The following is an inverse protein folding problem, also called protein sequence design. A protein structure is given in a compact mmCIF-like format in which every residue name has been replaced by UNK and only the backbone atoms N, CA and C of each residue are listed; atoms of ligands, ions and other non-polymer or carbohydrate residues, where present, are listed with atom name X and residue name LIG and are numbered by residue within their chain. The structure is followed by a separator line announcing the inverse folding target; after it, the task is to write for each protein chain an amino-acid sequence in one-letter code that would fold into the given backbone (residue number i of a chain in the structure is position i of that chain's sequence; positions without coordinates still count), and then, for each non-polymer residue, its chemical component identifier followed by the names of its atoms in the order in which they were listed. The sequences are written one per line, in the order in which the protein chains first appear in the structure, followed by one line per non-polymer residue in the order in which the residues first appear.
data_IF_139501090997
#
_entry.id   IF_139501090997
#
_cell.length_a   1.000
_cell.length_b   1.000
_cell.length_c   1.000
_cell.angle_alpha   90.00
_cell.angle_beta   90.00
_cell.angle_gamma   90.00
#
_symmetry.space_group_name_H-M   'P 1'
#
loop_
_entity.id
_entity.type
_entity.pdbx_description
1 polymer ?
#
# COMPACT_ATOMS: atom_id res chain seq x y z
N UNK A 1 -4.91 6.49 -9.61
CA UNK A 1 -5.16 7.51 -8.03
C UNK A 1 -4.91 9.36 -9.29
N UNK A 2 -4.27 9.53 -9.75
CA UNK A 2 -4.02 11.44 -10.70
C UNK A 2 -5.19 11.22 -11.50
N UNK A 3 -5.75 10.28 -11.93
CA UNK A 3 -6.92 10.95 -13.10
C UNK A 3 -7.95 10.99 -12.25
N UNK A 4 -8.06 10.31 -11.09
CA UNK A 4 -9.29 10.39 -10.42
C UNK A 4 -9.40 11.26 -9.39
N UNK A 5 -7.90 12.08 -9.16
CA UNK A 5 -8.25 13.03 -8.60
C UNK A 5 -8.38 14.56 -9.15
N UNK A 6 -7.84 14.09 -10.81
CA UNK A 6 -8.33 15.26 -11.50
C UNK A 6 -9.72 14.95 -12.38
N UNK A 7 -10.37 14.28 -12.08
CA UNK A 7 -12.18 14.03 -11.84
C UNK A 7 -12.66 14.70 -10.97
N UNK A 8 -12.05 14.49 -9.88
CA UNK A 8 -13.17 14.73 -8.90
C UNK A 8 -12.86 16.62 -8.43
N UNK A 9 -11.82 16.55 -8.87
CA UNK A 9 -11.13 17.85 -8.33
C UNK A 9 -10.42 18.86 -9.62
N UNK A 10 -11.18 19.11 -10.36
CA UNK A 10 -10.62 19.91 -12.38
C UNK A 10 -10.34 20.68 -12.27
N UNK A 11 -10.32 21.62 -11.02
CA UNK A 11 -9.78 23.41 -10.62
C UNK A 11 -8.57 23.08 -9.90
N UNK A 12 -7.94 21.64 -9.45
CA UNK A 12 -6.64 21.76 -8.59
C UNK A 12 -5.48 21.16 -9.36
N UNK A 13 -4.18 21.69 -9.88
CA UNK A 13 -3.16 21.48 -10.45
C UNK A 13 -2.52 20.54 -9.29
N UNK A 14 -2.11 19.37 -9.93
CA UNK A 14 -1.33 18.06 -9.61
C UNK A 14 -0.16 18.24 -9.74
N UNK A 15 0.98 18.48 -8.83
CA UNK A 15 2.14 17.88 -9.14
C UNK A 15 2.37 16.54 -9.03
N UNK A 16 3.03 16.02 -9.66
CA UNK A 16 2.94 14.61 -9.12
C UNK A 16 4.94 13.85 -9.17
N UNK A 17 4.71 13.23 -8.28
CA UNK A 17 6.40 12.82 -8.01
C UNK A 17 6.63 11.31 -8.12
N UNK A 18 7.20 10.47 -8.94
CA UNK A 18 7.67 9.03 -8.81
C UNK A 18 8.79 8.80 -8.49
N UNK A 19 9.00 8.26 -7.20
CA UNK A 19 10.54 7.79 -7.07
C UNK A 19 10.87 6.48 -7.62
N UNK A 20 11.17 6.93 -9.07
CA UNK A 20 11.45 5.27 -9.67
C UNK A 20 12.92 5.06 -9.13
N UNK A 21 13.96 5.78 -8.86
CA UNK A 21 15.04 5.40 -8.79
C UNK A 21 15.35 4.99 -7.23
N UNK A 22 14.73 5.33 -6.15
CA UNK A 22 14.46 4.48 -5.21
C UNK A 22 13.49 3.19 -5.36
N UNK A 23 12.75 3.05 -5.89
CA UNK A 23 11.89 1.31 -5.51
C UNK A 23 12.76 0.56 -5.85
N UNK A 24 11.85 -0.63 -5.34
CA UNK A 24 10.87 -0.58 -4.59
C UNK A 24 11.11 -0.26 -2.83
N UNK A 25 10.26 0.11 -2.13
CA UNK A 25 10.22 0.51 -0.81
C UNK A 25 10.07 -0.31 0.06
N UNK A 26 9.30 -0.90 -0.22
CA UNK A 26 8.89 -2.34 0.51
C UNK A 26 10.00 -3.11 0.97
N UNK A 27 11.45 -3.76 0.44
CA UNK A 27 12.96 -3.89 0.69
C UNK A 27 13.64 -3.53 1.63
N UNK A 28 12.67 -2.08 1.60
CA UNK A 28 14.04 -0.68 2.64
C UNK A 28 13.48 -1.05 4.04
N UNK A 29 14.58 -0.20 4.54
CA UNK A 29 14.13 -0.15 6.24
C UNK A 29 12.81 1.17 6.36
N UNK A 30 12.20 1.45 7.43
CA UNK A 30 11.56 2.28 7.61
C UNK A 30 12.52 3.70 7.63
N UNK A 31 13.21 3.74 8.61
CA UNK A 31 13.90 4.93 8.24
C UNK A 31 14.38 5.45 7.08
N UNK A 32 14.92 4.44 5.75
CA UNK A 32 15.54 5.05 4.94
C UNK A 32 13.97 5.34 3.83
N UNK A 33 12.45 4.59 4.36
CA UNK A 33 11.53 4.75 3.91
C UNK A 33 11.10 6.63 4.20
N UNK A 34 11.35 6.82 5.61
CA UNK A 34 10.73 8.06 6.16
C UNK A 34 11.52 8.65 4.89
N UNK A 35 13.08 9.00 5.15
CA UNK A 35 14.23 9.83 4.96
C UNK A 35 13.23 10.42 3.02
N UNK A 36 13.52 9.16 2.27
CA UNK A 36 12.96 9.84 1.24
C UNK A 36 12.07 10.09 1.03
N UNK A 37 10.65 9.74 1.75
CA UNK A 37 9.25 10.53 1.75
C UNK A 37 9.80 11.60 2.06
N UNK A 38 10.49 12.28 2.88
CA UNK A 38 10.68 13.44 3.56
C UNK A 38 11.16 14.77 3.00
N UNK A 39 12.10 14.21 2.00
CA UNK A 39 13.00 14.73 0.50
C UNK A 39 11.88 14.86 -0.28
N UNK A 40 10.83 14.28 -0.92
CA UNK A 40 10.03 14.27 -1.78
C UNK A 40 8.96 15.04 -1.26
N UNK A 41 8.34 15.54 0.06
CA UNK A 41 7.40 16.20 0.58
C UNK A 41 8.00 17.39 0.62
N UNK A 42 9.17 17.70 1.44
CA UNK A 42 9.94 18.37 0.73
C UNK A 42 9.86 19.94 -0.01
N UNK A 43 10.17 18.63 -1.45
CA UNK A 43 10.40 19.24 -2.77
C UNK A 43 9.32 19.59 -3.45
N UNK A 44 8.22 19.26 -2.68
CA UNK A 44 6.80 19.25 -3.24
C UNK A 44 6.56 20.27 -2.64
N UNK A 45 6.12 20.34 -1.15
CA UNK A 45 5.77 21.82 -0.42
C UNK A 45 6.67 23.17 -1.28
N UNK A 46 8.13 23.08 -1.35
CA UNK A 46 8.97 24.01 -2.59
C UNK A 46 8.15 24.87 -3.24
N UNK A 47 7.48 23.19 -4.49
CA UNK A 47 6.83 23.91 -5.63
C UNK A 47 5.28 24.55 -5.09
N UNK A 48 5.21 24.34 -3.66
CA UNK A 48 3.64 25.70 -3.38
C UNK A 48 2.98 24.45 -3.76
N UNK A 49 2.80 22.95 -3.07
CA UNK A 49 2.05 22.37 -2.53
C UNK A 49 1.21 22.63 -1.36
N UNK A 50 0.05 22.38 -1.54
CA UNK A 50 -1.18 23.17 -0.40
C UNK A 50 -1.50 21.57 0.22
N UNK A 51 -1.52 20.46 -0.15
CA UNK A 51 -1.85 19.43 0.46
C UNK A 51 -0.63 18.10 -0.22
N UNK A 52 -0.67 17.10 0.58
CA UNK A 52 0.34 16.06 0.17
C UNK A 52 -0.71 14.58 0.02
N UNK A 53 -0.61 13.64 -0.97
CA UNK A 53 -1.31 12.48 -1.11
C UNK A 53 -0.24 11.30 -1.40
N UNK A 54 0.31 10.65 -0.50
CA UNK A 54 1.26 9.45 -0.18
C UNK A 54 0.78 8.43 -0.72
N UNK A 55 0.54 8.27 -2.53
CA UNK A 55 0.27 7.09 -3.05
C UNK A 55 0.38 5.47 -2.84
N UNK A 56 1.35 5.26 -2.03
CA UNK A 56 1.93 4.23 -1.47
C UNK A 56 2.04 3.62 -0.23
N UNK A 57 0.90 2.28 0.11
CA UNK A 57 0.62 1.64 1.56
C UNK A 57 2.19 1.83 1.85
N UNK A 58 3.66 1.28 1.79
CA UNK A 58 4.70 1.20 2.20
C UNK A 58 4.96 2.37 2.88
N UNK A 59 5.07 3.41 2.05
CA UNK A 59 5.24 4.61 2.31
C UNK A 59 4.53 5.30 3.83
N UNK A 60 3.48 5.44 3.12
CA UNK A 60 2.03 5.55 4.34
C UNK A 60 2.50 4.65 5.57
N UNK A 61 2.70 3.91 5.55
CA UNK A 61 3.07 3.02 6.84
C UNK A 61 4.29 3.24 7.96
N UNK A 62 4.91 3.71 6.94
CA UNK A 62 6.83 4.03 7.43
C UNK A 62 6.46 5.23 8.11
N UNK A 63 6.07 6.51 7.53
CA UNK A 63 6.12 8.00 7.35
C UNK A 63 5.35 8.81 7.62
N UNK A 64 3.93 8.45 7.46
CA UNK A 64 2.75 9.66 7.25
C UNK A 64 2.88 9.80 8.53
N UNK A 65 2.73 9.49 9.59
CA UNK A 65 2.21 9.72 10.98
C UNK A 65 3.52 11.21 11.34
N UNK A 66 4.63 10.89 11.59
CA UNK A 66 6.22 12.13 11.29
C UNK A 66 5.94 12.94 10.42
N UNK A 67 5.48 12.75 9.51
CA UNK A 67 5.40 14.19 8.33
C UNK A 67 3.68 14.53 8.61
N UNK A 68 3.40 14.42 9.36
CA UNK A 68 2.12 15.10 10.00
C UNK A 68 2.32 15.63 11.14
N UNK A 69 3.35 15.61 11.81
CA UNK A 69 3.86 15.78 12.98
C UNK A 69 4.98 17.03 12.40
N UNK A 70 5.29 16.98 11.42
CA UNK A 70 6.54 18.29 11.02
C UNK A 70 5.63 18.90 9.67
N UNK A 71 4.85 18.62 9.48
CA UNK A 71 4.13 19.44 8.11
C UNK A 71 2.71 20.03 8.57
N UNK A 72 2.60 21.20 8.49
CA UNK A 72 1.19 21.93 9.20
C UNK A 72 0.28 21.99 7.62
N UNK A 73 0.58 21.26 6.28
CA UNK A 73 -0.60 20.91 5.49
C UNK A 73 -0.93 19.84 5.67
N UNK A 74 -2.15 19.29 5.03
CA UNK A 74 -3.03 17.81 4.87
C UNK A 74 -1.84 17.11 3.93
N UNK A 75 -1.83 15.91 4.73
CA UNK A 75 -1.12 14.91 4.56
C UNK A 75 -2.00 13.42 4.52
N UNK A 76 -2.51 13.26 3.42
CA UNK A 76 -3.27 12.35 3.01
C UNK A 76 -2.20 10.57 3.18
N UNK A 77 -2.23 9.65 3.40
CA UNK A 77 -1.93 8.78 3.59
C UNK A 77 -2.81 7.23 3.09
N UNK A 78 -3.03 6.09 2.50
CA UNK A 78 -3.12 5.34 2.01
C UNK A 78 -3.09 4.27 2.93
N UNK A 79 -4.34 3.58 2.91
CA UNK A 79 -4.49 1.87 3.58
C UNK A 79 -4.82 1.24 3.20
N UNK A 80 -4.10 -0.18 3.29
CA UNK A 80 -4.77 -1.95 2.74
C UNK A 80 -6.52 -1.20 3.03
N UNK A 81 -7.21 -1.45 1.78
CA UNK A 81 -8.96 -1.80 1.64
C UNK A 81 -9.35 -2.74 2.62
N UNK A 82 -8.60 -3.27 3.69
CA UNK A 82 -9.09 -4.09 4.75
C UNK A 82 -10.14 -3.71 5.08
N UNK A 83 -10.40 -2.69 5.63
CA UNK A 83 -11.98 -2.17 6.28
C UNK A 83 -12.92 -2.38 4.85
N UNK A 84 -12.66 -2.28 4.00
CA UNK A 84 -13.75 -2.55 2.75
C UNK A 84 -14.01 -3.74 2.94
N UNK A 85 -13.27 -4.59 3.11
CA UNK A 85 -13.07 -6.35 2.89
C UNK A 85 -13.66 -6.77 3.96
N UNK A 86 -13.39 -5.90 5.34
CA UNK A 86 -14.57 -6.87 6.35
C UNK A 86 -16.10 -5.84 6.57
N UNK A 87 -16.18 -4.85 5.52
CA UNK A 87 -17.87 -4.63 5.83
C UNK A 87 -18.55 -4.92 4.91
N UNK A 88 -17.62 -5.77 3.84
CA UNK A 88 -18.82 -6.73 2.56
C UNK A 88 -19.69 -7.75 3.29
N UNK A 89 -19.17 -8.38 4.68
CA UNK A 89 -19.72 -9.35 4.73
C UNK A 89 -21.46 -8.85 6.09
N UNK A 90 -21.44 -7.59 5.68
CA UNK A 90 -22.29 -6.93 6.51
C UNK A 90 -22.94 -7.33 7.88
N UNK A 91 -21.77 -7.65 8.52
CA UNK A 91 -21.84 -8.40 9.73
C UNK A 91 -21.66 -9.98 9.93
N UNK A 92 -21.58 -10.45 8.81
CA UNK A 92 -20.77 -11.68 9.08
C UNK A 92 -19.14 -12.01 8.33
N UNK A 93 -18.56 -12.46 9.39
CA UNK A 93 -17.23 -12.73 9.96
C UNK A 93 -16.78 -12.95 8.45
N UNK A 94 -15.69 -12.49 7.84
CA UNK A 94 -14.67 -12.20 6.41
C UNK A 94 -13.70 -13.33 6.32
N UNK A 95 -12.98 -13.85 5.93
CA UNK A 95 -11.83 -14.96 5.95
C UNK A 95 -11.32 -13.62 4.59
N UNK A 96 -10.29 -12.75 4.83
CA UNK A 96 -9.35 -11.98 4.30
C UNK A 96 -8.03 -12.26 3.98
N UNK A 97 -7.66 -12.31 3.29
CA UNK A 97 -5.63 -12.48 2.57
C UNK A 97 -5.71 -11.00 2.26
N UNK A 98 -4.40 -10.56 2.90
CA UNK A 98 -3.69 -9.04 2.36
C UNK A 98 -2.71 -9.24 1.92
N UNK A 99 -2.45 -9.20 0.94
CA UNK A 99 -1.67 -9.44 -0.11
C UNK A 99 -0.43 -8.02 -0.10
N UNK A 100 0.60 -7.81 0.54
CA UNK A 100 1.16 -6.89 0.43
C UNK A 100 3.02 -7.00 1.13
N UNK A 101 3.41 -5.46 0.59
CA UNK A 101 4.78 -5.90 1.55
C UNK A 101 5.51 -6.39 2.42
N UNK A 102 6.40 -6.54 2.78
CA UNK A 102 6.74 -7.50 4.02
C UNK A 102 6.77 -6.24 5.14
N UNK A 103 7.28 -4.64 4.77
CA UNK A 103 7.51 -3.99 5.50
C UNK A 103 6.06 -3.44 5.72
N UNK A 104 4.83 -2.98 4.86
CA UNK A 104 3.57 -2.44 5.19
C UNK A 104 3.15 -3.83 6.54
N UNK A 105 3.37 -4.81 6.26
CA UNK A 105 2.63 -5.99 7.17
C UNK A 105 3.38 -5.73 8.66
N UNK A 106 4.81 -5.39 8.37
CA UNK A 106 5.52 -5.24 9.67
C UNK A 106 5.18 -3.97 10.75
N UNK A 107 4.87 -2.74 9.88
CA UNK A 107 4.42 -1.45 10.05
C UNK A 107 3.60 -1.13 11.65
N UNK A 108 3.74 -0.79 12.34
CA UNK A 108 2.72 -0.52 13.67
C UNK A 108 1.49 -0.09 13.14
N UNK A 109 0.95 0.81 11.72
CA UNK A 109 0.24 1.30 11.55
C UNK A 109 -0.68 0.42 10.96
N UNK A 110 -0.05 -0.81 10.34
CA UNK A 110 -1.39 -1.78 9.37
C UNK A 110 -0.97 -2.83 10.97
N UNK A 111 -0.47 -3.24 11.66
CA UNK A 111 -0.93 -3.67 12.73
C UNK A 111 -2.20 -3.22 13.47
N UNK A 112 -2.11 -1.88 13.61
CA UNK A 112 -3.55 -1.27 14.00
C UNK A 112 -4.42 -1.61 13.37
N UNK A 113 -4.32 -1.65 11.97
CA UNK A 113 -5.51 -1.40 10.99
C UNK A 113 -6.07 -3.16 11.45
N UNK A 114 -5.31 -3.96 11.06
CA UNK A 114 -5.71 -5.42 11.07
C UNK A 114 -6.52 -5.59 12.42
N UNK A 115 -5.23 -5.35 14.03
CA UNK A 115 -6.74 -5.29 15.44
C UNK A 115 -7.71 -4.93 15.26
N UNK A 116 -8.75 -4.13 14.62
CA UNK A 116 -9.39 -3.44 14.85
C UNK A 116 -10.57 -4.24 13.78
N UNK A 117 -10.31 -5.29 13.42
CA UNK A 117 -11.09 -6.22 12.25
C UNK A 117 -11.15 -7.62 12.84
N UNK A 118 -9.78 -7.77 13.70
CA UNK A 118 -9.11 -9.46 13.66
C UNK A 118 -10.53 -10.35 14.99
N UNK A 119 -10.95 -9.18 15.31
CA UNK A 119 -12.20 -9.70 16.74
C UNK A 119 -13.31 -10.45 15.77
N UNK A 120 -13.85 -9.85 14.59
CA UNK A 120 -14.85 -10.65 13.92
C UNK A 120 -14.48 -11.00 12.64
N UNK A 121 -13.16 -11.12 12.30
CA UNK A 121 -13.17 -11.50 11.07
C UNK A 121 -11.82 -12.04 10.88
N UNK A 122 -11.86 -13.29 10.00
CA UNK A 122 -10.15 -14.06 9.52
C UNK A 122 -8.97 -13.08 8.73
N UNK A 123 -8.08 -12.56 9.37
CA UNK A 123 -7.22 -12.34 8.44
C UNK A 123 -5.84 -12.66 8.47
N UNK A 124 -5.66 -12.64 6.91
CA UNK A 124 -4.05 -13.34 6.63
C UNK A 124 -2.70 -12.43 6.18
N UNK A 125 -2.34 -11.80 7.08
CA UNK A 125 -1.23 -11.28 6.28
C UNK A 125 -0.26 -11.97 5.09
N UNK A 126 -0.55 -11.92 3.69
CA UNK A 126 0.19 -12.31 2.83
C UNK A 126 1.44 -11.45 2.64
N UNK A 127 2.99 -11.42 2.84
CA UNK A 127 3.83 -10.64 2.19
C UNK A 127 3.83 -11.21 0.67
N UNK A 128 4.26 -10.19 -0.37
CA UNK A 128 4.73 -10.87 -1.27
C UNK A 128 5.85 -9.87 -2.37
N UNK A 129 6.91 -9.91 -2.04
CA UNK A 129 7.95 -9.21 -2.15
C UNK A 129 8.52 -9.67 -3.67
N UNK A 130 8.24 -10.89 -4.28
CA UNK A 130 8.65 -11.41 -5.10
C UNK A 130 7.84 -10.62 -6.32
N UNK A 131 6.67 -10.48 -6.03
CA UNK A 131 5.49 -9.53 -6.88
C UNK A 131 5.72 -8.47 -7.61
N UNK A 132 6.26 -7.60 -6.58
CA UNK A 132 7.08 -6.51 -6.65
C UNK A 132 8.27 -6.37 -7.59
N UNK A 133 9.22 -7.11 -7.20
CA UNK A 133 10.30 -7.60 -7.90
C UNK A 133 9.78 -7.50 -9.72
N UNK A 134 9.24 -8.28 -9.99
CA UNK A 134 8.83 -8.95 -11.30
C UNK A 134 7.84 -7.51 -11.56
N UNK A 135 7.44 -6.86 -11.51
CA UNK A 135 6.73 -5.69 -11.83
C UNK A 135 8.28 -4.82 -12.06
N UNK A 136 9.17 -4.39 -11.02
CA UNK A 136 9.75 -3.55 -11.71
C UNK A 136 10.79 -3.83 -12.39
N UNK A 137 11.99 -5.30 -12.58
CA UNK A 137 12.30 -5.69 -13.64
C UNK A 137 11.72 -6.07 -14.98
N UNK A 138 10.45 -5.55 -14.83
CA UNK A 138 9.15 -5.40 -16.24
C UNK A 138 8.91 -7.08 -16.31
N UNK A 139 9.16 -7.73 -15.38
CA UNK A 139 9.30 -9.38 -16.30
C UNK A 139 7.66 -10.01 -16.21
N UNK A 140 6.35 -8.98 -16.44
CA UNK A 140 5.10 -9.43 -16.61
C UNK A 140 4.73 -9.79 -17.14
N UNK A 141 5.33 -10.09 -18.47
CA UNK A 141 5.41 -10.61 -19.25
C UNK A 141 5.95 -12.93 -19.89
N UNK A 142 6.58 -12.87 -18.31
CA UNK A 142 6.86 -14.11 -18.06
C UNK A 142 5.41 -15.05 -17.32
N UNK A 143 4.61 -15.28 -18.19
CA UNK A 143 3.38 -15.66 -17.19
C UNK A 143 3.47 -16.99 -16.70
N UNK A 144 4.75 -17.62 -16.64
CA UNK A 144 4.85 -18.83 -15.85
C UNK A 144 5.93 -18.07 -14.36
N UNK A 145 6.61 -17.32 -14.37
CA UNK A 145 7.41 -16.80 -13.35
C UNK A 145 6.22 -16.17 -12.78
N UNK A 146 5.24 -15.15 -13.13
CA UNK A 146 3.95 -15.04 -12.69
C UNK A 146 3.16 -16.37 -12.04
N UNK A 147 2.96 -17.05 -12.68
CA UNK A 147 2.10 -18.03 -12.00
C UNK A 147 2.87 -18.63 -10.97
N UNK A 148 3.99 -19.45 -11.20
CA UNK A 148 4.78 -19.70 -10.03
C UNK A 148 4.88 -19.13 -8.58
N UNK A 149 4.75 -17.73 -8.84
CA UNK A 149 5.20 -17.11 -7.62
C UNK A 149 3.89 -16.87 -7.05
N UNK A 150 2.79 -16.78 -8.08
CA UNK A 150 1.38 -17.10 -6.96
C UNK A 150 0.74 -18.28 -6.83
N UNK A 151 1.17 -19.23 -7.23
CA UNK A 151 0.88 -20.41 -6.23
C UNK A 151 1.57 -20.61 -5.10
N UNK A 152 3.07 -19.77 -5.15
CA UNK A 152 4.27 -20.17 -3.94
C UNK A 152 3.46 -19.30 -3.00
N UNK A 153 2.56 -18.25 -3.09
CA UNK A 153 1.92 -17.61 -1.59
C UNK A 153 0.71 -17.94 -2.00
N UNK A 154 -0.17 -18.45 -2.57
CA UNK A 154 -1.28 -18.68 -2.46
C UNK A 154 -1.99 -19.82 -1.79
N UNK A 155 -1.19 -20.78 -2.48
CA UNK A 155 -1.68 -22.59 -2.37
C UNK A 155 -1.85 -23.20 -1.00
N UNK A 156 -1.21 -22.12 -0.32
CA UNK A 156 -1.03 -22.57 1.76
C UNK A 156 -2.58 -22.34 1.69
N UNK A 157 -3.15 -21.67 1.10
CA UNK A 157 -4.89 -20.92 1.49
C UNK A 157 -5.92 -21.92 0.76
N UNK A 158 -6.83 -21.92 1.29
CA UNK A 158 -8.30 -23.00 0.74
C UNK A 158 -8.76 -21.93 0.06
N UNK A 159 -8.53 -21.47 -1.08
CA UNK A 159 -9.45 -20.35 -1.89
C UNK A 159 -10.83 -20.26 -2.18
N UNK A 160 -11.13 -20.96 -2.43
CA UNK A 160 -12.51 -21.29 -2.20
C UNK A 160 -13.67 -20.95 -1.07
N UNK A 161 -12.85 -21.00 0.43
CA UNK A 161 -13.29 -19.95 1.32
C UNK A 161 -12.78 -18.79 1.94
N UNK A 162 -12.12 -18.30 1.06
CA UNK A 162 -11.29 -16.95 1.35
C UNK A 162 -12.64 -15.71 0.84
N UNK A 163 -12.67 -15.20 1.30
CA UNK A 163 -13.72 -14.24 0.80
C UNK A 163 -13.49 -12.82 -0.07
N UNK A 164 -12.26 -12.34 0.53
CA UNK A 164 -11.72 -11.55 -0.40
C UNK A 164 -10.03 -11.44 -0.17
N UNK A 165 -9.68 -11.28 -1.31
CA UNK A 165 -7.99 -10.86 -1.24
C UNK A 165 -7.64 -9.43 -1.44
N UNK A 166 -7.17 -8.48 -0.41
CA UNK A 166 -6.82 -7.11 -0.37
C UNK A 166 -5.62 -7.07 -0.88
N UNK A 167 -5.23 -6.62 -2.28
CA UNK A 167 -3.65 -5.82 -3.10
C UNK A 167 -3.34 -4.44 -2.25
N UNK A 168 -2.73 -5.15 -1.01
CA UNK A 168 -2.31 -3.86 -0.49
C UNK A 168 -0.72 -3.23 -1.03
N UNK A 169 -0.17 -2.86 -2.02
CA UNK A 169 0.42 -2.55 -3.16
C UNK A 169 0.18 -2.05 -3.85
N UNK A 170 0.77 -0.99 -4.42
CA UNK A 170 0.23 -0.26 -5.61
C UNK A 170 0.48 -1.00 -7.15
N UNK A 171 1.86 -2.21 -7.24
CA UNK A 171 2.56 -2.77 -7.57
C UNK A 171 1.53 -4.04 -8.01
N UNK A 172 0.68 -4.46 -7.36
CA UNK A 172 0.12 -5.74 -7.70
C UNK A 172 -1.22 -5.26 -8.54
N UNK A 173 -1.79 -3.73 -8.85
CA UNK A 173 -3.42 -3.42 -9.92
C UNK A 173 -2.37 -3.03 -10.99
#
# INVERSE_FOLDING_TARGET
MVRQISAEMPHERILFFGDSAHAPYGTKTPQEVRALSRTIVEHLVEQGAKAIVIACNTATSAAVNELRDEYSLPIIGMEPALKVACDRGHGVPQRVVVAATPLTLREHKFAALMHRFESDNTIWPQPCPKLVEIVEHGQLGDHDLVMRTLHGYFDQYDLPTVDSVVLGCTHFV
#
